data_IF_456659275213
#
_entry.id   IF_456659275213
#
_cell.length_a   1.000
_cell.length_b   1.000
_cell.length_c   1.000
_cell.angle_alpha   90.00
_cell.angle_beta   90.00
_cell.angle_gamma   90.00
#
_symmetry.space_group_name_H-M   'P 1'
#
loop_
_entity.id
_entity.type
_entity.pdbx_description
1 polymer ?
#
# COMPACT_ATOMS: atom_id res chain seq x y z
N UNK A 1 1.15 -8.29 33.99
CA UNK A 1 0.89 -9.87 34.08
C UNK A 1 2.13 -10.79 33.11
N UNK A 2 2.39 -11.52 34.51
CA UNK A 2 3.46 -12.16 33.89
C UNK A 2 3.43 -12.86 32.49
N UNK A 3 4.42 -12.79 31.61
CA UNK A 3 4.16 -13.32 30.41
C UNK A 3 3.90 -14.59 29.41
N UNK A 4 4.47 -16.02 30.75
CA UNK A 4 4.01 -17.06 31.03
C UNK A 4 2.62 -17.53 31.17
N UNK A 5 2.55 -16.93 32.21
CA UNK A 5 0.88 -16.86 32.82
C UNK A 5 -0.37 -16.76 31.76
N UNK A 6 -0.44 -15.64 30.96
CA UNK A 6 -0.80 -15.61 29.73
C UNK A 6 -0.54 -16.08 28.74
N UNK A 7 0.43 -16.82 28.40
CA UNK A 7 0.93 -18.03 27.42
C UNK A 7 0.02 -19.22 27.89
N UNK A 8 0.69 -19.37 29.18
CA UNK A 8 -0.30 -20.80 29.58
C UNK A 8 -1.77 -20.73 29.20
N UNK A 9 -2.44 -19.67 29.89
CA UNK A 9 -3.94 -19.23 29.51
C UNK A 9 -4.47 -19.64 28.26
N UNK A 10 -3.85 -18.69 27.34
CA UNK A 10 -4.03 -18.66 25.88
C UNK A 10 -3.97 -20.60 25.54
N UNK A 11 -2.92 -20.85 25.62
CA UNK A 11 -2.76 -22.39 25.09
C UNK A 11 -3.77 -23.66 25.82
N UNK A 12 -4.61 -23.08 27.04
CA UNK A 12 -5.38 -23.38 27.64
C UNK A 12 -7.07 -23.43 26.83
N UNK A 13 -7.46 -22.00 26.91
CA UNK A 13 -8.30 -21.38 26.15
C UNK A 13 -8.71 -21.89 24.79
N UNK A 14 -7.32 -22.17 23.94
CA UNK A 14 -7.60 -22.61 22.51
C UNK A 14 -7.79 -23.41 21.87
N UNK A 15 -7.74 -25.11 23.05
CA UNK A 15 -8.03 -26.33 22.66
C UNK A 15 -9.19 -26.31 23.25
N UNK A 16 -10.09 -27.54 22.68
CA UNK A 16 -11.49 -28.37 22.92
C UNK A 16 -10.76 -28.87 24.29
N UNK A 17 -11.19 -28.65 25.34
CA UNK A 17 -10.71 -29.59 26.38
C UNK A 17 -11.85 -30.56 26.56
N UNK A 18 -11.53 -31.62 26.37
CA UNK A 18 -12.69 -33.08 26.39
C UNK A 18 -12.25 -33.56 27.61
N UNK A 19 -11.02 -33.84 28.23
CA UNK A 19 -10.98 -35.06 29.69
C UNK A 19 -9.48 -34.20 30.19
N UNK A 20 -9.77 -34.06 31.97
CA UNK A 20 -8.77 -33.68 32.39
C UNK A 20 -8.65 -34.32 33.53
N UNK A 21 -7.16 -35.24 33.68
CA UNK A 21 -6.38 -36.13 34.02
C UNK A 21 -5.79 -35.33 35.00
N UNK A 22 -5.70 -36.35 36.46
CA UNK A 22 -4.98 -36.29 36.93
C UNK A 22 -3.39 -36.70 37.11
N UNK A 23 -1.98 -36.40 36.81
CA UNK A 23 -0.99 -36.73 36.63
C UNK A 23 -0.04 -37.87 37.99
N UNK A 24 -0.06 -38.85 36.65
CA UNK A 24 0.29 -40.21 38.14
C UNK A 24 1.16 -40.33 38.50
N UNK A 25 1.23 -40.25 39.88
CA UNK A 25 2.26 -40.00 41.09
C UNK A 25 2.07 -39.30 42.17
N UNK A 26 0.81 -38.53 42.22
CA UNK A 26 0.03 -37.76 43.23
C UNK A 26 -1.21 -38.86 43.60
N UNK A 27 -1.10 -39.67 44.63
CA UNK A 27 -1.84 -40.53 44.62
C UNK A 27 -3.41 -39.55 45.93
N UNK A 28 -4.32 -39.22 45.32
CA UNK A 28 -5.36 -38.75 45.47
C UNK A 28 -6.60 -39.01 45.25
N UNK A 29 -6.77 -40.25 45.72
CA UNK A 29 -8.18 -40.89 45.08
C UNK A 29 -9.70 -40.47 44.86
N UNK A 30 -9.75 -39.55 45.60
CA UNK A 30 -11.12 -39.09 45.31
C UNK A 30 -10.90 -38.07 44.11
N UNK A 31 -9.45 -37.37 43.63
CA UNK A 31 -9.81 -36.82 42.57
C UNK A 31 -9.39 -37.23 41.12
N UNK A 32 -9.00 -38.47 41.31
CA UNK A 32 -8.56 -39.48 40.14
C UNK A 32 -10.16 -40.26 39.76
N UNK A 33 -10.96 -40.51 40.76
CA UNK A 33 -12.38 -40.59 40.61
C UNK A 33 -13.51 -40.05 39.90
N UNK A 34 -13.01 -38.64 39.71
CA UNK A 34 -13.76 -36.98 39.34
C UNK A 34 -13.19 -36.56 38.00
N UNK A 35 -11.71 -37.47 37.94
CA UNK A 35 -11.16 -36.54 36.75
C UNK A 35 -11.39 -38.00 35.54
N UNK A 36 -11.88 -39.16 35.82
CA UNK A 36 -12.30 -40.25 34.82
C UNK A 36 -14.21 -40.52 34.71
N UNK A 37 -14.52 -39.38 35.54
CA UNK A 37 -16.18 -39.52 35.39
C UNK A 37 -16.77 -39.15 33.74
N UNK A 38 -16.11 -38.75 32.98
CA UNK A 38 -16.03 -38.22 31.71
C UNK A 38 -15.97 -39.14 30.31
N UNK A 39 -15.21 -39.82 31.25
CA UNK A 39 -14.34 -41.28 30.49
C UNK A 39 -15.77 -42.14 29.52
N UNK A 40 -15.70 -42.74 28.22
CA UNK A 40 -15.68 -43.46 27.62
C UNK A 40 -17.80 -42.52 27.80
N UNK A 41 -18.37 -41.62 28.05
CA UNK A 41 -19.55 -41.52 28.17
C UNK A 41 -19.93 -41.20 26.50
N UNK A 42 -21.19 -41.84 25.61
CA UNK A 42 -21.67 -41.11 24.39
C UNK A 42 -21.54 -39.69 24.56
N UNK A 43 -21.06 -39.04 23.30
CA UNK A 43 -21.22 -37.66 23.39
C UNK A 43 -22.54 -37.29 22.56
N UNK A 44 -23.18 -36.30 23.72
CA UNK A 44 -24.56 -35.66 22.97
C UNK A 44 -24.52 -34.29 22.43
N UNK A 45 -24.99 -33.54 21.50
CA UNK A 45 -25.25 -32.19 20.78
C UNK A 45 -25.63 -31.12 22.45
N UNK A 46 -26.33 -31.80 23.18
CA UNK A 46 -26.28 -30.91 24.55
C UNK A 46 -25.46 -30.82 25.58
N UNK A 47 -23.92 -31.90 25.29
CA UNK A 47 -23.14 -31.62 26.54
C UNK A 47 -21.71 -30.73 26.34
N UNK A 48 -22.00 -29.93 25.47
CA UNK A 48 -20.95 -28.61 25.14
C UNK A 48 -19.66 -29.34 24.24
N UNK A 49 -19.62 -30.70 23.91
CA UNK A 49 -18.46 -31.30 23.33
C UNK A 49 -18.67 -31.23 22.25
N UNK A 50 -19.62 -30.54 21.45
CA UNK A 50 -19.63 -30.57 19.98
C UNK A 50 -19.24 -28.76 19.29
N UNK A 51 -18.93 -28.11 20.65
CA UNK A 51 -18.28 -26.62 20.08
C UNK A 51 -17.20 -25.81 20.79
N UNK A 52 -15.81 -26.06 20.57
CA UNK A 52 -15.19 -25.14 21.05
C UNK A 52 -15.38 -23.79 20.90
N UNK A 53 -15.10 -22.99 21.46
CA UNK A 53 -14.86 -21.67 22.22
C UNK A 53 -14.18 -21.49 21.34
N UNK A 54 -13.50 -20.44 20.46
CA UNK A 54 -12.68 -20.34 19.77
C UNK A 54 -12.49 -18.81 20.77
N UNK A 55 -11.57 -18.61 21.61
CA UNK A 55 -11.68 -17.02 22.01
C UNK A 55 -11.31 -15.95 21.03
N UNK A 56 -11.16 -15.82 19.79
CA UNK A 56 -10.95 -14.80 19.02
C UNK A 56 -12.39 -14.53 18.94
N UNK A 57 -12.36 -13.11 19.31
CA UNK A 57 -13.69 -11.92 19.48
C UNK A 57 -13.66 -12.23 17.54
N UNK A 58 -13.16 -12.45 16.79
CA UNK A 58 -12.78 -12.58 15.72
C UNK A 58 -13.70 -13.55 14.47
N UNK A 59 -14.50 -14.10 15.39
CA UNK A 59 -15.14 -15.29 15.02
C UNK A 59 -16.62 -14.65 15.15
N UNK A 60 -16.77 -14.16 16.25
CA UNK A 60 -18.11 -13.47 16.86
C UNK A 60 -18.38 -12.92 16.44
N UNK A 61 -17.58 -11.36 16.01
CA UNK A 61 -18.52 -10.08 15.35
C UNK A 61 -17.61 -9.78 14.00
N UNK A 62 -17.00 -11.17 13.29
CA UNK A 62 -15.80 -10.70 12.39
C UNK A 62 -15.23 -9.51 12.27
N UNK A 63 -14.05 -9.61 11.25
CA UNK A 63 -12.80 -8.57 11.30
C UNK A 63 -13.37 -7.25 11.42
N UNK A 64 -14.30 -6.21 12.17
CA UNK A 64 -14.62 -5.35 12.27
C UNK A 64 -13.44 -4.43 11.98
N UNK A 65 -12.58 -4.39 12.39
CA UNK A 65 -11.03 -3.10 11.61
C UNK A 65 -10.30 -3.97 10.75
N UNK A 66 -10.35 -4.37 9.83
CA UNK A 66 -9.18 -4.67 8.86
C UNK A 66 -8.58 -3.98 7.94
N UNK A 67 -7.19 -4.16 8.78
CA UNK A 67 -6.08 -2.88 9.08
C UNK A 67 -5.56 -3.66 7.25
N UNK A 68 -5.03 -4.40 7.09
CA UNK A 68 -5.12 -4.87 5.96
C UNK A 68 -6.19 -4.91 4.86
N UNK A 69 -7.41 -4.39 4.69
CA UNK A 69 -8.07 -4.34 3.51
C UNK A 69 -7.95 -3.11 2.51
N UNK A 70 -7.58 -4.04 1.54
CA UNK A 70 -6.92 -3.37 0.19
C UNK A 70 -8.45 -3.89 -0.13
N UNK A 71 -9.11 -2.39 -0.65
CA UNK A 71 -10.27 -2.14 -1.52
C UNK A 71 -9.58 -1.92 -2.66
N UNK A 72 -9.51 -2.76 -3.73
CA UNK A 72 -9.50 -2.53 -4.81
C UNK A 72 -11.00 -1.94 -5.69
N UNK A 73 -11.15 -0.65 -5.17
CA UNK A 73 -11.50 0.09 -6.38
C UNK A 73 -12.01 -0.29 -7.38
N UNK A 74 -12.74 -1.06 -8.15
CA UNK A 74 -12.64 -1.35 -9.78
C UNK A 74 -13.44 -0.22 -10.36
N UNK A 75 -12.72 0.99 -10.70
CA UNK A 75 -13.04 3.04 -10.93
C UNK A 75 -12.51 3.82 -10.10
N UNK A 76 -11.48 3.93 -9.81
CA UNK A 76 -11.14 5.11 -9.13
C UNK A 76 -11.12 5.67 -10.61
N UNK A 77 -11.80 6.99 -10.20
CA UNK A 77 -11.49 8.00 -11.47
C UNK A 77 -10.17 8.45 -11.90
N UNK A 78 -10.46 8.47 -13.03
CA UNK A 78 -8.87 8.79 -13.64
C UNK A 78 -8.21 10.30 -13.05
N UNK A 79 -7.61 10.02 -13.10
CA UNK A 79 -6.38 11.02 -12.28
C UNK A 79 -6.53 12.09 -13.49
N UNK A 80 -6.86 13.74 -13.36
CA UNK A 80 -6.91 14.20 -14.55
C UNK A 80 -5.18 14.52 -15.38
N UNK A 81 -4.46 14.01 -14.13
CA UNK A 81 -3.12 14.23 -15.36
C UNK A 81 -2.98 12.78 -15.90
N UNK A 82 -3.86 11.74 -16.05
CA UNK A 82 -3.73 10.67 -16.93
C UNK A 82 -4.40 11.30 -18.41
N UNK A 83 -5.28 11.81 -18.24
CA UNK A 83 -6.09 12.14 -19.36
C UNK A 83 -5.08 13.61 -19.76
N UNK A 84 -4.32 14.57 -19.31
CA UNK A 84 -3.65 15.56 -19.73
C UNK A 84 -2.76 15.20 -20.33
N UNK A 85 -1.40 14.10 -19.51
CA UNK A 85 -0.43 14.03 -20.12
C UNK A 85 -0.79 12.14 -21.27
N UNK A 86 -1.66 12.41 -21.56
CA UNK A 86 -2.51 10.89 -22.64
C UNK A 86 -1.82 10.92 -24.02
N UNK A 87 -0.86 9.87 -23.98
CA UNK A 87 -0.17 9.85 -25.45
C UNK A 87 1.18 9.77 -25.29
N UNK A 88 1.86 11.02 -24.12
CA UNK A 88 3.14 10.97 -23.70
C UNK A 88 3.96 9.45 -23.92
N UNK A 89 5.15 9.35 -24.11
CA UNK A 89 5.22 7.89 -24.20
C UNK A 89 6.64 7.99 -23.10
N UNK A 90 7.01 9.12 -22.80
CA UNK A 90 7.97 9.23 -21.53
C UNK A 90 7.10 9.76 -20.26
N UNK A 91 6.15 10.70 -20.15
CA UNK A 91 5.07 10.83 -18.83
C UNK A 91 4.07 10.02 -18.64
N UNK A 92 3.71 9.23 -19.34
CA UNK A 92 2.77 8.25 -19.14
C UNK A 92 2.89 7.23 -17.80
N UNK A 93 4.29 6.03 -18.09
CA UNK A 93 4.94 5.54 -17.13
C UNK A 93 5.09 5.86 -15.89
N UNK A 94 5.86 7.16 -15.58
CA UNK A 94 5.99 8.13 -14.50
C UNK A 94 4.44 8.25 -13.55
N UNK A 95 3.49 8.91 -14.53
CA UNK A 95 2.31 9.33 -13.67
C UNK A 95 1.87 7.92 -13.16
N UNK A 96 1.62 6.55 -13.96
CA UNK A 96 1.10 5.55 -13.51
C UNK A 96 1.63 4.99 -12.50
N UNK A 97 3.14 4.98 -12.69
CA UNK A 97 3.50 4.74 -10.77
C UNK A 97 3.91 5.60 -9.79
N UNK A 98 3.31 6.35 -10.21
CA UNK A 98 3.13 7.75 -9.07
C UNK A 98 1.71 7.26 -8.12
N UNK A 99 0.76 6.81 -9.21
CA UNK A 99 -0.90 6.94 -8.76
C UNK A 99 -0.94 5.76 -8.16
N UNK A 100 0.28 4.45 -8.00
CA UNK A 100 -0.16 3.27 -8.05
C UNK A 100 -0.61 2.68 -8.49
N UNK A 101 -1.08 2.64 -10.08
CA UNK A 101 -1.28 1.99 -10.99
C UNK A 101 -0.55 0.82 -11.83
N UNK A 102 0.30 -0.06 -10.98
CA UNK A 102 1.47 -0.91 -12.23
C UNK A 102 1.16 -2.05 -11.84
N UNK A 103 -0.30 -2.35 -11.44
CA UNK A 103 -1.04 -3.30 -10.88
C UNK A 103 -1.25 -4.15 -12.28
N UNK A 104 0.02 -4.90 -13.37
CA UNK A 104 -0.74 -5.44 -14.27
C UNK A 104 0.89 -5.50 -15.24
N UNK A 105 1.52 -5.11 -14.83
CA UNK A 105 3.07 -4.53 -16.05
C UNK A 105 3.76 -5.59 -15.63
N UNK A 106 4.87 -5.73 -16.55
CA UNK A 106 6.19 -6.69 -16.05
C UNK A 106 6.66 -6.07 -15.00
N UNK A 107 7.59 -6.83 -14.60
CA UNK A 107 8.82 -6.29 -13.72
C UNK A 107 9.42 -6.06 -13.77
N UNK A 108 9.99 -5.64 -15.43
CA UNK A 108 11.31 -4.86 -15.73
C UNK A 108 10.55 -3.45 -16.11
N UNK A 109 9.44 -3.75 -16.55
CA UNK A 109 8.53 -2.51 -16.62
C UNK A 109 8.63 -1.54 -15.81
N UNK A 110 7.89 -2.33 -14.41
CA UNK A 110 7.62 -1.51 -13.39
C UNK A 110 9.37 -1.25 -12.66
N UNK A 111 9.88 -1.69 -12.59
CA UNK A 111 11.19 -1.10 -12.33
C UNK A 111 11.91 -0.01 -12.98
N UNK A 112 11.90 -0.33 -14.34
CA UNK A 112 11.72 1.16 -15.77
C UNK A 112 11.29 2.33 -15.10
N UNK A 113 10.18 2.12 -14.55
CA UNK A 113 8.82 3.41 -14.65
C UNK A 113 9.42 3.88 -13.06
N UNK A 114 9.43 3.03 -11.76
CA UNK A 114 9.79 3.40 -10.44
C UNK A 114 11.55 4.57 -10.76
N UNK A 115 12.04 3.76 -11.25
CA UNK A 115 13.60 4.98 -11.49
C UNK A 115 13.40 5.35 -12.21
N UNK A 116 12.30 6.21 -13.56
CA UNK A 116 12.16 7.22 -13.87
C UNK A 116 11.35 8.03 -12.86
N UNK A 117 10.55 7.58 -12.04
CA UNK A 117 9.70 8.39 -10.79
C UNK A 117 10.50 8.74 -10.24
N UNK A 118 11.90 8.35 -9.65
CA UNK A 118 12.50 8.57 -8.60
C UNK A 118 12.85 10.59 -9.02
N UNK A 119 12.34 11.08 -9.95
CA UNK A 119 13.01 12.70 -10.06
C UNK A 119 11.59 13.19 -9.74
N UNK A 120 10.05 12.74 -10.11
CA UNK A 120 9.23 13.64 -9.81
C UNK A 120 8.50 13.16 -8.74
N UNK A 121 7.25 14.12 -8.43
CA UNK A 121 6.48 14.30 -7.57
C UNK A 121 4.98 15.12 -8.07
N UNK A 122 3.75 14.80 -7.26
CA UNK A 122 2.67 14.97 -7.73
C UNK A 122 2.56 16.03 -6.75
N UNK A 123 1.99 17.30 -7.01
CA UNK A 123 1.64 18.14 -5.83
C UNK A 123 0.81 18.64 -6.46
N UNK A 124 -0.41 19.45 -5.70
CA UNK A 124 -1.26 20.04 -6.67
C UNK A 124 -1.98 19.46 -8.06
N UNK A 125 -2.13 17.89 -8.05
CA UNK A 125 -2.70 17.76 -9.46
C UNK A 125 -2.05 18.65 -10.66
N UNK A 126 -0.59 18.76 -9.97
CA UNK A 126 0.01 18.80 -11.22
C UNK A 126 1.83 18.18 -10.90
N UNK A 127 2.30 17.95 -12.03
CA UNK A 127 3.48 16.99 -12.32
C UNK A 127 4.71 18.25 -12.39
N UNK A 128 5.71 17.58 -10.83
CA UNK A 128 6.67 18.49 -10.59
C UNK A 128 8.11 17.80 -10.58
N UNK A 129 9.11 18.08 -11.79
CA UNK A 129 10.48 17.35 -11.17
C UNK A 129 11.16 18.19 -10.25
N UNK A 130 11.60 17.17 -9.30
CA UNK A 130 12.60 17.77 -8.15
C UNK A 130 13.55 17.87 -8.47
N UNK A 131 14.69 18.62 -8.53
CA UNK A 131 16.21 18.32 -8.81
C UNK A 131 16.76 18.40 -7.26
N UNK A 132 17.72 17.28 -7.30
CA UNK A 132 18.22 17.12 -5.55
C UNK A 132 19.87 17.81 -6.26
N UNK A 133 20.11 18.40 -7.36
CA UNK A 133 21.56 18.97 -7.47
C UNK A 133 21.56 20.18 -7.08
N UNK A 134 22.77 20.14 -6.47
CA UNK A 134 23.57 21.51 -5.90
C UNK A 134 23.35 23.01 -6.49
N UNK A 135 23.69 22.32 -8.15
CA UNK A 135 23.87 23.59 -9.02
C UNK A 135 22.97 24.08 -9.99
N UNK A 136 21.72 23.24 -9.61
CA UNK A 136 20.20 23.58 -10.14
C UNK A 136 19.90 24.86 -9.26
N UNK A 137 19.39 26.25 -10.14
CA UNK A 137 18.74 26.99 -10.21
C UNK A 137 17.40 26.74 -9.27
N UNK A 138 16.76 26.20 -9.71
CA UNK A 138 15.43 25.92 -9.07
C UNK A 138 15.18 24.26 -8.39
N UNK A 139 14.47 24.16 -7.32
CA UNK A 139 14.60 23.00 -6.90
C UNK A 139 13.08 21.97 -7.34
N UNK A 140 11.90 23.07 -7.67
CA UNK A 140 11.30 22.30 -8.57
C UNK A 140 10.78 22.64 -10.25
N UNK A 141 10.67 22.45 -10.82
CA UNK A 141 9.59 22.63 -12.32
C UNK A 141 8.69 21.80 -12.69
N UNK A 142 7.97 22.36 -13.26
CA UNK A 142 6.37 22.09 -13.62
C UNK A 142 6.58 20.97 -15.26
N UNK A 143 5.94 19.95 -15.05
CA UNK A 143 6.38 19.34 -15.90
C UNK A 143 5.13 19.32 -17.27
N UNK A 144 5.53 19.35 -18.20
CA UNK A 144 3.98 19.62 -19.11
C UNK A 144 4.40 18.53 -20.64
N UNK A 145 3.20 18.46 -21.03
CA UNK A 145 3.19 17.53 -22.17
C UNK A 145 4.32 18.47 -23.35
N UNK A 146 4.27 17.55 -24.10
CA UNK A 146 5.14 17.85 -25.14
C UNK A 146 4.71 19.02 -26.19
N UNK A 147 3.40 19.07 -26.40
CA UNK A 147 2.36 19.88 -27.17
C UNK A 147 2.48 21.12 -26.25
N UNK A 148 1.90 21.24 -25.16
CA UNK A 148 2.07 22.53 -24.88
C UNK A 148 3.25 22.89 -24.31
N UNK A 149 4.30 22.18 -24.06
CA UNK A 149 5.45 22.95 -24.26
C UNK A 149 6.00 23.46 -25.54
N UNK A 150 5.80 23.12 -26.81
CA UNK A 150 5.72 24.07 -27.95
C UNK A 150 5.21 25.56 -27.42
N UNK A 151 3.67 25.02 -27.58
CA UNK A 151 3.07 26.52 -27.44
C UNK A 151 3.40 27.39 -26.57
N UNK A 152 3.83 27.37 -25.04
CA UNK A 152 4.76 28.28 -24.39
C UNK A 152 6.21 28.73 -24.97
N UNK A 153 6.89 27.93 -25.52
CA UNK A 153 8.41 28.23 -26.29
C UNK A 153 7.82 29.08 -27.17
N UNK A 154 6.91 28.90 -28.37
CA UNK A 154 6.41 29.35 -29.02
C UNK A 154 5.72 31.34 -28.54
N UNK A 155 4.99 31.34 -28.11
CA UNK A 155 4.39 32.23 -26.89
C UNK A 155 5.59 33.20 -26.25
N UNK A 156 6.41 32.65 -25.41
CA UNK A 156 7.40 33.36 -24.76
C UNK A 156 8.56 34.00 -25.90
N UNK A 157 8.64 33.26 -27.10
CA UNK A 157 9.62 33.91 -28.56
C UNK A 157 8.72 35.21 -28.84
N UNK A 158 7.57 35.26 -29.03
CA UNK A 158 6.80 36.04 -29.47
C UNK A 158 6.76 37.11 -28.59
N UNK A 159 6.66 37.13 -27.19
CA UNK A 159 6.54 38.04 -26.40
C UNK A 159 7.74 38.79 -26.25
N UNK A 160 8.32 38.05 -26.16
CA UNK A 160 10.47 38.70 -25.73
C UNK A 160 10.79 39.34 -27.20
N UNK A 161 10.07 39.09 -28.25
CA UNK A 161 10.43 39.69 -29.41
C UNK A 161 11.56 38.99 -30.14
N UNK A 162 11.35 37.66 -30.58
CA UNK A 162 12.42 37.01 -31.33
C UNK A 162 13.59 36.87 -30.72
N UNK A 163 13.75 36.81 -29.20
CA UNK A 163 15.11 36.26 -28.96
C UNK A 163 16.14 34.95 -29.28
N UNK A 164 16.99 34.54 -29.43
CA UNK A 164 17.42 33.80 -29.69
C UNK A 164 17.39 32.56 -29.25
N UNK A 165 17.50 31.36 -29.47
CA UNK A 165 16.63 29.71 -28.94
C UNK A 165 16.96 29.82 -27.77
N UNK A 166 18.50 30.04 -27.36
CA UNK A 166 19.05 29.59 -25.92
C UNK A 166 18.88 30.75 -24.95
N UNK A 167 18.01 31.96 -25.23
CA UNK A 167 17.81 32.78 -24.19
C UNK A 167 16.03 32.40 -23.76
N UNK A 168 15.79 32.01 -24.71
CA UNK A 168 14.49 31.28 -24.68
C UNK A 168 14.29 30.52 -23.82
N UNK A 169 15.00 29.54 -24.43
CA UNK A 169 14.98 28.45 -23.30
C UNK A 169 15.57 28.30 -21.81
N UNK A 170 16.71 29.52 -21.36
CA UNK A 170 17.19 29.66 -19.94
C UNK A 170 16.52 29.95 -19.29
N UNK A 171 14.89 31.52 -20.00
CA UNK A 171 14.27 32.01 -19.27
C UNK A 171 12.65 30.85 -18.99
N UNK A 172 12.82 29.61 -20.06
CA UNK A 172 11.56 28.29 -19.96
C UNK A 172 11.95 27.48 -18.50
N UNK A 173 13.44 27.02 -18.80
CA UNK A 173 13.88 26.22 -17.74
C UNK A 173 14.07 26.13 -16.52
N UNK A 174 13.50 27.52 -15.65
CA UNK A 174 13.10 27.50 -14.36
C UNK A 174 11.78 27.21 -13.97
N UNK A 175 10.69 27.23 -14.58
CA UNK A 175 9.46 27.15 -14.54
C UNK A 175 9.20 25.88 -15.36
N UNK A 176 9.40 25.79 -16.49
CA UNK A 176 8.60 24.57 -16.80
C UNK A 176 9.78 23.47 -17.83
N UNK A 177 9.45 22.10 -17.55
CA UNK A 177 10.19 21.01 -17.87
C UNK A 177 9.60 19.66 -19.08
N UNK A 178 9.90 19.73 -19.74
CA UNK A 178 9.71 18.79 -21.10
C UNK A 178 10.66 17.83 -21.91
N UNK A 179 10.47 16.80 -22.39
CA UNK A 179 10.98 16.02 -23.43
C UNK A 179 11.65 16.57 -24.53
N UNK A 180 12.84 17.32 -24.70
CA UNK A 180 12.86 17.91 -26.59
C UNK A 180 12.72 20.03 -25.93
N UNK A 181 12.78 20.17 -24.46
CA UNK A 181 13.67 21.85 -24.71
C UNK A 181 14.99 21.65 -24.61
N UNK A 182 15.32 20.79 -24.64
CA UNK A 182 17.16 20.68 -25.35
C UNK A 182 17.11 20.74 -26.82
#
# INVERSE_FOLDING_TARGET
>A
MNTHHTRWLESVLCHNIIDVRHRPGVNNPVADGLSRMWRNRPRTNTDGSSWSVLPDWESSRGMLHDVMQMTDSPGAPSHPLETQFRGDIFFTPIIKHLLGKTAGDSIPDRRRAMHRAEGFMIEQDKLWRVSNKKTDRVAKTECVPAVLGFQIALDAHLKKGHFNPDLIKLSIRDRFFWPGLD
#
